data_IF_694033809565
#
_entry.id   IF_694033809565
#
_cell.length_a   1.000
_cell.length_b   1.000
_cell.length_c   1.000
_cell.angle_alpha   90.00
_cell.angle_beta   90.00
_cell.angle_gamma   90.00
#
_symmetry.space_group_name_H-M   'P 1'
#
loop_
_entity.id
_entity.type
_entity.pdbx_description
1 polymer ?
#
# COMPACT_ATOMS: atom_id res chain seq x y z
N UNK A 1 -12.91 1.44 -50.58
CA UNK A 1 -11.41 1.53 -49.86
C UNK A 1 -11.60 2.33 -48.52
N UNK A 2 -12.71 2.99 -48.32
CA UNK A 2 -12.91 3.53 -46.99
C UNK A 2 -13.14 2.79 -45.85
N UNK A 3 -14.21 2.06 -46.28
CA UNK A 3 -15.75 1.29 -45.23
C UNK A 3 -14.47 -0.17 -44.44
N UNK A 4 -13.15 -0.31 -45.40
CA UNK A 4 -12.76 -1.55 -45.17
C UNK A 4 -11.66 -0.87 -43.99
N UNK A 5 -10.83 0.39 -44.36
CA UNK A 5 -10.33 0.87 -43.58
C UNK A 5 -11.07 1.35 -42.10
N UNK A 6 -12.22 1.59 -41.68
CA UNK A 6 -12.78 1.87 -40.62
C UNK A 6 -13.15 0.92 -39.79
N UNK A 7 -13.78 -0.28 -40.90
CA UNK A 7 -13.54 -1.93 -40.15
C UNK A 7 -12.24 -2.49 -39.29
N UNK A 8 -10.80 -2.07 -40.01
CA UNK A 8 -9.62 -2.70 -39.55
C UNK A 8 -9.71 -1.67 -38.26
N UNK A 9 -9.57 -0.46 -38.21
CA UNK A 9 -9.71 0.45 -36.95
C UNK A 9 -10.41 0.29 -36.10
N UNK A 10 -12.35 -0.30 -35.84
CA UNK A 10 -12.72 -0.71 -35.85
C UNK A 10 -12.16 -2.09 -34.69
N UNK A 11 -12.00 -3.31 -35.53
CA UNK A 11 -11.52 -4.26 -35.44
C UNK A 11 -10.18 -4.12 -33.96
N UNK A 12 -9.34 -3.29 -34.46
CA UNK A 12 -8.35 -2.86 -33.47
C UNK A 12 -8.46 -2.02 -32.19
N UNK A 13 -9.51 -1.51 -32.00
CA UNK A 13 -10.03 -0.68 -30.78
C UNK A 13 -10.85 -1.93 -29.84
N UNK A 14 -11.26 -2.69 -30.98
CA UNK A 14 -12.18 -4.02 -29.92
C UNK A 14 -11.18 -4.81 -29.36
N UNK A 15 -10.05 -5.27 -30.23
CA UNK A 15 -9.25 -6.19 -29.40
C UNK A 15 -8.59 -5.52 -28.57
N UNK A 16 -8.11 -4.12 -28.36
CA UNK A 16 -7.39 -3.35 -27.53
C UNK A 16 -8.23 -3.68 -25.98
N UNK A 17 -9.41 -2.98 -26.31
CA UNK A 17 -10.64 -3.22 -25.43
C UNK A 17 -10.85 -4.52 -24.71
N UNK A 18 -10.15 -5.37 -25.66
CA UNK A 18 -10.83 -6.86 -24.78
C UNK A 18 -9.71 -7.33 -24.00
N UNK A 19 -8.30 -6.89 -24.96
CA UNK A 19 -7.33 -7.30 -24.28
C UNK A 19 -7.04 -6.50 -22.65
N UNK A 20 -7.07 -5.34 -22.83
CA UNK A 20 -7.53 -4.32 -21.68
C UNK A 20 -8.73 -4.84 -19.87
N UNK A 21 -9.53 -4.95 -21.04
CA UNK A 21 -10.73 -6.10 -20.16
C UNK A 21 -10.06 -7.39 -19.28
N UNK A 22 -9.67 -7.90 -20.38
CA UNK A 22 -9.16 -9.50 -19.54
C UNK A 22 -7.95 -9.56 -18.78
N UNK A 23 -6.66 -8.22 -19.37
CA UNK A 23 -5.60 -8.19 -17.79
C UNK A 23 -6.31 -7.63 -16.46
N UNK A 24 -7.75 -6.17 -16.64
CA UNK A 24 -7.92 -6.30 -15.67
C UNK A 24 -8.75 -7.05 -14.93
N UNK A 25 -9.20 -8.23 -15.52
CA UNK A 25 -9.78 -9.40 -15.09
C UNK A 25 -8.63 -10.32 -14.21
N UNK A 26 -7.77 -10.37 -15.21
CA UNK A 26 -6.79 -11.48 -14.25
C UNK A 26 -6.13 -11.28 -13.48
N UNK A 27 -5.36 -9.64 -13.18
CA UNK A 27 -4.71 -9.38 -12.32
C UNK A 27 -6.22 -9.59 -10.75
N UNK A 28 -7.09 -9.50 -10.43
CA UNK A 28 -8.00 -9.76 -10.06
C UNK A 28 -7.96 -11.07 -8.82
N UNK A 29 -7.75 -12.30 -9.89
CA UNK A 29 -7.96 -13.79 -9.67
C UNK A 29 -6.22 -13.71 -9.44
N UNK A 30 -5.47 -13.38 -9.80
CA UNK A 30 -3.92 -13.40 -9.10
C UNK A 30 -3.76 -12.48 -7.54
N UNK A 31 -4.62 -11.17 -7.65
CA UNK A 31 -4.19 -10.52 -6.20
C UNK A 31 -4.76 -11.14 -5.04
N UNK A 32 -6.13 -11.95 -5.35
CA UNK A 32 -7.00 -12.47 -4.18
C UNK A 32 -6.13 -13.54 -3.90
N UNK A 33 -5.74 -14.55 -4.72
CA UNK A 33 -4.72 -15.90 -4.34
C UNK A 33 -3.45 -14.98 -3.83
N UNK A 34 -3.01 -13.90 -4.04
CA UNK A 34 -1.50 -13.10 -3.26
C UNK A 34 -1.77 -12.99 -1.92
N UNK A 35 -3.50 -12.32 -1.82
CA UNK A 35 -3.93 -11.60 -0.99
C UNK A 35 -3.76 -13.01 0.04
N UNK A 36 -4.16 -14.07 -0.06
CA UNK A 36 -4.46 -15.12 1.11
C UNK A 36 -3.12 -15.54 1.66
N UNK A 37 -2.10 -16.25 0.48
CA UNK A 37 -0.48 -16.13 1.14
C UNK A 37 -0.48 -15.00 1.28
N UNK A 38 -0.76 -13.91 1.30
CA UNK A 38 0.23 -12.42 1.90
C UNK A 38 -0.86 -12.69 4.00
N UNK A 39 -1.99 -13.37 4.17
CA UNK A 39 -2.15 -13.13 5.09
C UNK A 39 -1.50 -14.29 5.81
N UNK A 40 -1.23 -15.18 5.45
CA UNK A 40 -0.81 -16.85 6.24
C UNK A 40 0.96 -16.14 6.72
N UNK A 41 1.01 -15.32 5.67
CA UNK A 41 2.28 -15.24 5.61
C UNK A 41 2.66 -14.33 6.91
N UNK A 42 1.88 -13.26 6.87
CA UNK A 42 1.80 -12.05 8.09
C UNK A 42 1.82 -12.37 9.39
N UNK A 43 0.50 -13.64 9.43
CA UNK A 43 0.30 -13.85 10.91
C UNK A 43 1.26 -15.33 11.51
N UNK A 44 1.94 -16.12 10.03
CA UNK A 44 3.36 -16.15 10.54
C UNK A 44 4.34 -15.27 11.29
N UNK A 45 4.57 -14.16 10.62
CA UNK A 45 5.68 -13.10 11.12
C UNK A 45 5.49 -12.59 12.33
N UNK A 46 3.83 -12.22 12.37
CA UNK A 46 3.21 -11.73 14.05
C UNK A 46 2.37 -12.71 14.03
N UNK A 47 2.49 -13.39 15.03
CA UNK A 47 0.89 -14.02 15.49
C UNK A 47 0.37 -13.69 16.60
N UNK A 48 0.78 -12.61 17.46
CA UNK A 48 0.29 -11.63 18.12
C UNK A 48 -0.63 -10.72 17.60
N UNK A 49 -0.46 -10.54 16.61
CA UNK A 49 -1.64 -9.21 16.27
C UNK A 49 -1.92 -9.70 15.26
N UNK A 50 -3.94 -9.22 15.81
CA UNK A 50 -4.67 -9.64 14.73
C UNK A 50 -5.08 -8.81 13.94
N UNK A 51 -5.58 -9.30 12.63
CA UNK A 51 -5.34 -8.84 11.54
C UNK A 51 -6.98 -8.38 11.00
N UNK A 52 -7.31 -7.04 10.81
CA UNK A 52 -8.78 -6.69 10.92
C UNK A 52 -9.09 -6.28 9.31
N UNK A 53 -8.46 -5.75 8.71
CA UNK A 53 -8.59 -5.83 7.15
C UNK A 53 -7.27 -5.73 6.23
N UNK A 54 -7.53 -6.07 5.41
CA UNK A 54 -6.31 -6.30 4.40
C UNK A 54 -6.76 -4.98 2.97
N UNK A 55 -6.17 -4.28 2.27
CA UNK A 55 -6.21 -3.83 1.07
C UNK A 55 -4.92 -3.64 0.16
N UNK A 56 -5.23 -4.16 -1.14
CA UNK A 56 -4.32 -4.69 -1.94
C UNK A 56 -3.85 -3.55 -2.72
N UNK A 57 -2.59 -2.84 -3.72
CA UNK A 57 -2.49 -2.03 -4.51
C UNK A 57 -3.22 -2.70 -5.63
N UNK A 58 -3.54 -1.30 -6.35
CA UNK A 58 -4.21 -1.99 -8.22
C UNK A 58 -2.64 -2.84 -9.10
N UNK A 59 -1.53 -2.54 -8.72
CA UNK A 59 -0.57 -3.30 -9.08
C UNK A 59 0.12 -4.89 -8.39
N UNK A 60 -0.79 -4.86 -7.51
CA UNK A 60 -0.54 -6.94 -6.49
C UNK A 60 0.84 -6.08 -5.70
N UNK A 61 1.68 -5.55 -6.10
CA UNK A 61 2.98 -5.00 -5.36
C UNK A 61 3.14 -4.84 -3.76
N UNK A 62 2.35 -4.07 -3.42
CA UNK A 62 1.83 -3.96 -1.85
C UNK A 62 0.37 -4.83 -1.20
N UNK A 63 0.34 -4.55 -0.05
CA UNK A 63 -0.72 -5.03 0.68
C UNK A 63 -0.53 -4.37 2.11
N UNK A 64 -1.62 -3.52 2.25
CA UNK A 64 -1.80 -2.83 3.27
C UNK A 64 -2.41 -3.37 4.56
N UNK A 65 -2.15 -3.45 5.76
CA UNK A 65 -2.67 -4.53 6.76
C UNK A 65 -2.98 -3.49 7.60
N UNK A 66 -4.14 -3.30 7.79
CA UNK A 66 -5.03 -3.04 9.28
C UNK A 66 -4.80 -3.99 10.33
N UNK A 67 -3.88 -3.56 11.73
CA UNK A 67 -4.03 -4.61 12.57
C UNK A 67 -4.80 -4.26 13.95
N UNK A 68 -5.04 -4.64 15.22
CA UNK A 68 -5.49 -4.37 16.06
C UNK A 68 -4.62 -3.33 16.81
N UNK A 69 -5.60 -2.61 17.51
CA UNK A 69 -5.36 -1.25 18.37
C UNK A 69 -4.68 -0.62 17.65
N UNK A 70 -5.00 0.09 16.52
CA UNK A 70 -4.80 1.13 15.21
C UNK A 70 -3.48 1.00 14.76
N UNK A 71 -3.10 -0.03 14.83
CA UNK A 71 -1.80 -0.17 14.04
C UNK A 71 -2.35 -0.55 12.41
N UNK A 72 -0.75 0.20 11.95
CA UNK A 72 -1.11 -0.26 10.74
C UNK A 72 -0.02 -1.49 9.84
N UNK A 73 0.24 -2.44 8.88
CA UNK A 73 1.33 -2.89 9.00
C UNK A 73 1.23 -2.49 7.26
N UNK A 74 2.58 -3.35 6.11
CA UNK A 74 2.75 -3.32 5.39
C UNK A 74 3.70 -4.64 4.59
N UNK A 75 2.95 -5.33 3.80
CA UNK A 75 3.72 -6.52 3.09
C UNK A 75 3.98 -5.64 1.88
N UNK A 76 5.18 -6.25 1.13
CA UNK A 76 5.49 -5.78 0.00
C UNK A 76 5.91 -7.48 -0.92
N UNK A 77 5.04 -7.56 -1.82
CA UNK A 77 5.65 -8.55 -2.98
C UNK A 77 7.39 -8.71 -3.13
N UNK A 78 7.75 -9.86 -3.12
CA UNK A 78 9.25 -9.74 -3.68
C UNK A 78 9.12 -11.21 -4.55
N UNK A 79 8.45 -11.71 -5.55
CA UNK A 79 8.03 -12.07 -6.26
C UNK A 79 7.70 -13.55 -5.25
N UNK A 80 8.55 -13.95 -4.62
CA UNK A 80 8.53 -15.32 -4.00
C UNK A 80 8.14 -15.47 -2.46
N UNK A 81 8.08 -14.15 -1.85
CA UNK A 81 8.14 -14.12 -0.47
C UNK A 81 7.58 -12.67 -0.30
N UNK A 82 6.46 -12.50 1.15
CA UNK A 82 5.98 -11.61 1.62
C UNK A 82 7.02 -10.98 2.53
N UNK A 83 7.60 -9.76 2.37
CA UNK A 83 8.12 -8.96 3.64
C UNK A 83 7.16 -7.95 4.20
N UNK A 84 7.19 -8.49 5.65
CA UNK A 84 5.82 -8.51 6.60
C UNK A 84 6.81 -6.61 6.87
N UNK A 85 5.82 -5.92 7.37
CA UNK A 85 6.55 -4.84 8.19
C UNK A 85 5.19 -3.82 8.92
N UNK A 86 5.61 -4.02 10.62
CA UNK A 86 4.59 -3.44 11.44
C UNK A 86 5.06 -2.11 10.97
N UNK A 87 3.99 -1.20 11.12
CA UNK A 87 4.41 0.41 10.93
C UNK A 87 4.25 1.16 12.44
N UNK A 88 5.32 1.65 12.90
CA UNK A 88 5.13 1.86 14.12
C UNK A 88 4.65 3.67 14.42
N UNK A 89 4.01 3.71 15.40
CA UNK A 89 3.26 5.26 15.16
C UNK A 89 4.21 6.44 15.17
N UNK A 90 3.63 7.35 14.16
CA UNK A 90 5.08 8.72 13.92
C UNK A 90 5.50 8.63 13.09
N UNK A 91 5.75 7.65 12.29
CA UNK A 91 7.52 7.63 11.32
C UNK A 91 6.17 7.22 9.84
N UNK A 92 5.01 7.63 9.64
CA UNK A 92 5.19 7.67 8.37
C UNK A 92 4.26 8.80 7.54
N UNK A 93 4.68 9.27 6.38
CA UNK A 93 3.98 9.99 6.00
C UNK A 93 3.21 9.92 5.00
N UNK A 94 2.12 10.40 4.56
CA UNK A 94 1.26 10.20 3.57
C UNK A 94 0.40 11.39 2.96
N UNK A 95 1.57 11.52 1.54
CA UNK A 95 0.79 12.42 0.79
C UNK A 95 0.11 12.13 -0.47
N UNK A 96 -1.50 12.38 -0.63
CA UNK A 96 -2.03 12.15 -2.41
C UNK A 96 -1.68 11.96 -3.05
N UNK A 97 -1.00 11.68 -4.22
CA UNK A 97 -1.10 10.84 -5.89
C UNK A 97 -1.73 12.20 -6.69
N UNK A 98 -1.37 12.87 -7.89
CA UNK A 98 -1.77 13.23 -8.75
C UNK A 98 -3.12 13.10 -9.18
N UNK A 99 -3.26 11.31 -8.99
CA UNK A 99 -4.54 10.92 -9.66
C UNK A 99 -5.46 10.65 -8.81
N UNK A 100 -5.18 11.34 -7.39
CA UNK A 100 -6.60 11.30 -6.18
C UNK A 100 -6.43 9.79 -6.20
N UNK A 101 -5.91 8.38 -6.59
CA UNK A 101 -6.32 6.98 -6.37
C UNK A 101 -4.69 6.20 -5.84
N UNK A 102 -3.87 7.07 -6.19
CA UNK A 102 -2.53 6.76 -5.24
C UNK A 102 -2.45 7.20 -4.17
N UNK A 103 -1.21 7.34 -3.31
CA UNK A 103 -0.45 7.83 -2.21
C UNK A 103 0.48 7.58 -2.15
N UNK A 104 1.29 8.36 -2.02
CA UNK A 104 3.02 8.86 -2.10
C UNK A 104 3.13 8.31 -0.06
N UNK A 105 4.09 7.37 0.00
CA UNK A 105 4.01 7.20 1.36
C UNK A 105 5.30 7.00 1.48
N UNK A 106 6.14 7.87 2.70
CA UNK A 106 6.92 7.83 3.70
C UNK A 106 7.31 7.34 4.59
N UNK A 107 8.28 6.03 4.70
CA UNK A 107 8.43 5.30 5.77
C UNK A 107 9.86 6.33 6.57
N UNK A 108 9.53 6.68 7.82
CA UNK A 108 10.61 7.11 8.61
C UNK A 108 11.85 6.18 8.79
N UNK A 109 11.18 4.67 9.34
CA UNK A 109 12.09 3.55 9.98
C UNK A 109 12.75 2.80 8.53
N UNK A 110 11.64 2.60 7.55
CA UNK A 110 11.70 1.49 6.90
C UNK A 110 11.73 2.45 4.93
N UNK A 111 12.84 3.22 5.07
CA UNK A 111 12.63 3.95 3.48
C UNK A 111 12.86 2.78 2.27
N UNK A 112 12.89 1.65 2.43
CA UNK A 112 13.33 0.99 1.30
C UNK A 112 11.91 0.58 1.22
N UNK A 113 10.50 0.85 2.05
CA UNK A 113 8.94 0.21 1.45
C UNK A 113 8.50 1.79 1.15
N UNK A 114 8.90 2.79 1.12
CA UNK A 114 8.65 4.13 0.78
C UNK A 114 8.50 4.14 -0.79
N UNK A 115 7.23 4.13 -1.39
CA UNK A 115 7.28 4.99 -2.80
C UNK A 115 5.53 5.26 -3.06
N UNK A 116 5.07 5.43 -4.20
CA UNK A 116 3.98 5.72 -4.73
C UNK A 116 3.29 4.21 -5.09
N UNK A 117 1.68 4.37 -4.28
CA UNK A 117 1.11 3.24 -4.63
C UNK A 117 0.21 3.84 -4.70
N UNK A 118 -0.67 3.13 -5.79
CA UNK A 118 -1.80 3.25 -6.80
C UNK A 118 -3.13 1.94 -6.25
N UNK A 119 -4.14 2.62 -5.97
CA UNK A 119 -5.43 1.68 -5.53
C UNK A 119 -6.84 1.66 -6.35
N UNK A 120 -7.30 0.24 -6.56
CA UNK A 120 -8.16 0.06 -7.43
C UNK A 120 -8.94 1.33 -7.43
N UNK A 121 -9.32 2.06 -6.42
CA UNK A 121 -10.14 3.81 -6.17
C UNK A 121 -9.83 4.52 -5.15
N UNK A 122 -10.31 5.83 -5.14
CA UNK A 122 -9.84 7.14 -4.62
C UNK A 122 -10.64 6.49 -3.14
N UNK A 123 -11.63 5.65 -3.46
CA UNK A 123 -12.24 5.22 -1.46
C UNK A 123 -11.16 3.88 -0.84
N UNK A 124 -10.25 3.27 -2.16
CA UNK A 124 -9.64 2.72 -1.34
C UNK A 124 -8.30 2.90 -1.15
N UNK A 125 -8.12 4.20 -1.30
CA UNK A 125 -6.59 4.91 -1.00
C UNK A 125 -7.08 5.68 0.55
N UNK A 126 -8.23 6.03 0.47
CA UNK A 126 -8.90 6.96 1.32
C UNK A 126 -8.78 6.21 2.96
N UNK A 127 -9.09 4.86 2.56
CA UNK A 127 -9.30 3.68 3.88
C UNK A 127 -7.63 3.84 4.85
N UNK A 128 -6.84 3.84 3.40
CA UNK A 128 -5.18 3.56 3.17
C UNK A 128 -5.10 4.31 4.16
N UNK A 129 -5.09 5.63 3.36
CA UNK A 129 -4.49 7.06 4.49
C UNK A 129 -4.77 6.83 5.68
N UNK A 130 -6.15 6.73 5.78
CA UNK A 130 -6.85 7.08 7.59
C UNK A 130 -6.39 6.08 8.53
N UNK A 131 -5.81 4.24 7.64
CA UNK A 131 -5.05 4.02 9.03
C UNK A 131 -3.51 4.22 9.02
N UNK A 132 -3.11 4.77 8.12
CA UNK A 132 -1.73 5.63 8.00
C UNK A 132 -1.88 7.07 9.51
N UNK A 133 -2.92 7.04 9.24
CA UNK A 133 -3.29 8.51 10.23
C UNK A 133 -2.85 8.95 11.51
N UNK A 134 -2.93 7.16 11.79
CA UNK A 134 -2.98 6.94 13.18
C UNK A 134 -1.07 6.52 13.52
N UNK A 135 -0.92 7.25 12.21
CA UNK A 135 1.12 7.12 12.40
C UNK A 135 1.26 8.45 11.89
N UNK A 136 0.56 9.21 11.58
CA UNK A 136 1.11 10.72 10.92
C UNK A 136 1.61 11.37 11.53
N UNK A 137 3.00 11.92 11.62
CA UNK A 137 3.74 12.92 12.27
C UNK A 137 3.90 13.72 11.44
N UNK A 138 3.23 15.30 11.84
CA UNK A 138 3.50 16.68 10.83
C UNK A 138 4.79 16.91 10.82
N UNK A 139 5.24 18.03 10.09
CA UNK A 139 6.68 18.30 9.66
C UNK A 139 7.17 19.34 11.04
N UNK A 140 6.70 19.87 11.61
CA UNK A 140 7.11 20.21 12.97
C UNK A 140 7.63 19.43 13.86
N UNK A 141 6.94 18.31 13.91
CA UNK A 141 6.85 17.50 15.18
C UNK A 141 8.34 16.09 14.82
N UNK A 142 9.21 16.43 13.67
CA UNK A 142 10.28 15.89 13.28
C UNK A 142 11.12 16.38 14.51
N UNK A 143 11.30 17.33 15.05
CA UNK A 143 12.53 17.83 16.16
C UNK A 143 12.16 17.03 17.35
N UNK A 144 12.55 15.67 17.15
CA UNK A 144 12.28 15.24 18.53
C UNK A 144 13.80 16.27 19.33
N UNK A 145 13.85 16.13 20.64
CA UNK A 145 14.51 16.61 21.62
C UNK A 145 15.17 15.84 21.37
N UNK A 146 16.95 16.43 21.41
CA UNK A 146 17.87 15.16 21.81
C UNK A 146 17.56 14.95 23.26
N UNK A 147 17.43 13.19 23.89
CA UNK A 147 17.34 13.25 25.25
C UNK A 147 18.43 13.92 25.82
N UNK A 148 18.62 15.02 26.19
CA UNK A 148 19.39 15.03 27.25
C UNK A 148 19.39 14.10 28.49
N UNK A 149 20.24 13.57 28.59
CA UNK A 149 19.87 12.14 30.55
C UNK A 149 20.20 13.83 30.95
N UNK A 150 19.12 14.73 31.97
CA UNK A 150 19.66 15.01 33.42
C UNK A 150 20.39 14.77 33.77
N UNK A 151 21.60 14.99 34.51
CA UNK A 151 22.59 14.13 35.25
C UNK A 151 21.47 14.94 36.54
N UNK A 152 20.51 13.68 36.90
CA UNK A 152 20.29 14.04 38.94
C UNK A 152 21.15 13.08 39.32
N UNK A 153 22.35 13.00 40.06
CA UNK A 153 23.20 12.84 40.57
C UNK A 153 23.66 13.47 41.39
N UNK A 154 24.38 13.89 42.58
CA UNK A 154 23.05 13.82 43.46
C UNK A 154 24.31 15.08 44.71
N UNK A 155 23.39 14.75 46.14
CA UNK A 155 23.63 15.67 47.34
C UNK A 155 25.06 16.53 47.11
#
# INVERSE_FOLDING_TARGET
MSIIVWCVIFAIVVFIAFISTRMAAQNKEDGLHDTGLAIIEFNRAFPNEAIRQLQATADGQAVFVRLHDNKAGIMRNMQRHYSCHVLEPGRVRVLSSETGRGLNIEFLDAPHYSGTFEFASARVASEVALWLLGNYVAEPDKALPSHNPTVANGQ
#
